data_IF_121166969783
#
_entry.id   IF_121166969783
#
_cell.length_a   1.000
_cell.length_b   1.000
_cell.length_c   1.000
_cell.angle_alpha   90.00
_cell.angle_beta   90.00
_cell.angle_gamma   90.00
#
_symmetry.space_group_name_H-M   'P 1'
#
loop_
_entity.id
_entity.type
_entity.pdbx_description
1 polymer ?
#
# COMPACT_ATOMS: atom_id res chain seq x y z
N UNK A 1 17.56 -0.92 -4.31
CA UNK A 1 16.53 -1.25 -3.07
C UNK A 1 15.30 -1.40 -4.40
N UNK A 2 13.99 -2.17 -3.86
CA UNK A 2 12.77 -1.54 -4.22
C UNK A 2 12.27 -0.54 -3.57
N UNK A 3 11.70 0.41 -4.33
CA UNK A 3 10.97 1.23 -3.78
C UNK A 3 9.26 0.60 -2.65
N UNK A 4 8.82 1.11 -1.52
CA UNK A 4 7.64 0.35 -1.07
C UNK A 4 6.61 0.76 -1.59
N UNK A 5 5.85 -0.08 -1.50
CA UNK A 5 4.13 -0.14 -1.95
C UNK A 5 3.33 -0.20 -1.05
N UNK A 6 2.39 0.05 -0.23
CA UNK A 6 1.06 -0.17 0.05
C UNK A 6 -0.15 -0.57 -0.80
N UNK A 7 -0.01 -2.31 -0.60
CA UNK A 7 -1.28 -2.89 -1.63
C UNK A 7 -2.41 -3.34 -0.53
N UNK A 8 -3.52 -2.07 -0.50
CA UNK A 8 -4.98 -1.51 -0.18
C UNK A 8 -5.62 -3.16 0.38
N UNK A 9 -5.54 -4.06 -0.65
CA UNK A 9 -6.53 -5.21 -0.22
C UNK A 9 -5.62 -6.52 -1.41
N UNK A 10 -6.40 -7.53 -1.50
CA UNK A 10 -6.06 -8.60 -2.18
C UNK A 10 -6.48 -8.10 -3.37
N UNK A 11 -5.66 -8.38 -4.86
CA UNK A 11 -5.76 -8.15 -5.73
C UNK A 11 -5.42 -8.94 -6.70
N UNK A 12 -6.21 -8.97 -8.13
CA UNK A 12 -5.72 -10.27 -9.18
C UNK A 12 -4.25 -10.55 -9.69
N UNK A 13 -3.94 -11.74 -10.05
CA UNK A 13 -2.64 -12.65 -9.57
C UNK A 13 -1.73 -11.29 -10.62
N UNK A 14 -1.97 -10.72 -11.82
CA UNK A 14 -1.73 -9.94 -12.58
C UNK A 14 -0.83 -8.49 -12.17
N UNK A 15 -2.00 -8.05 -11.11
CA UNK A 15 -1.40 -6.82 -10.47
C UNK A 15 -0.30 -7.50 -9.20
N UNK A 16 -0.74 -8.22 -8.47
CA UNK A 16 0.27 -8.80 -7.03
C UNK A 16 1.82 -9.35 -7.88
N UNK A 17 1.81 -9.94 -9.04
CA UNK A 17 2.95 -10.33 -9.51
C UNK A 17 3.54 -9.44 -10.18
N UNK A 18 3.07 -8.22 -10.78
CA UNK A 18 3.47 -6.85 -11.07
C UNK A 18 4.15 -5.91 -10.43
N UNK A 19 3.54 -5.83 -9.44
CA UNK A 19 3.77 -4.79 -7.85
C UNK A 19 4.63 -5.26 -7.44
N UNK A 20 5.10 -7.04 -7.09
CA UNK A 20 6.29 -7.40 -6.58
C UNK A 20 7.28 -7.82 -7.19
N UNK A 21 7.53 -8.14 -8.50
CA UNK A 21 8.34 -7.66 -9.36
C UNK A 21 9.36 -6.13 -9.20
N UNK A 22 8.19 -5.22 -9.10
CA UNK A 22 8.96 -3.73 -9.02
C UNK A 22 9.46 -3.13 -7.50
N UNK A 23 8.26 -3.43 -6.49
CA UNK A 23 8.13 -3.19 -5.28
C UNK A 23 8.28 -3.78 -4.60
N UNK A 24 8.78 -3.18 -2.72
CA UNK A 24 8.68 -4.16 -1.73
C UNK A 24 7.12 -4.05 -1.32
N UNK A 25 6.30 -5.03 -1.28
CA UNK A 25 5.09 -4.84 -1.21
C UNK A 25 4.41 -4.98 0.23
N UNK A 26 3.59 -4.17 1.06
CA UNK A 26 3.03 -4.40 2.28
C UNK A 26 1.94 -4.57 1.75
N UNK A 27 1.54 -5.75 2.23
CA UNK A 27 -0.04 -5.87 1.82
C UNK A 27 -0.98 -5.96 3.20
N UNK A 28 -1.46 -4.75 2.98
CA UNK A 28 -2.63 -4.40 4.66
C UNK A 28 -3.82 -5.07 4.65
N UNK A 29 -4.21 -6.13 4.04
CA UNK A 29 -5.52 -7.16 4.38
C UNK A 29 -4.67 -8.02 4.93
N UNK A 30 -3.23 -8.53 4.95
CA UNK A 30 -2.89 -9.73 6.17
C UNK A 30 -2.36 -9.11 7.16
N UNK A 31 -2.59 -7.91 7.64
CA UNK A 31 -2.53 -7.22 8.70
C UNK A 31 -3.15 -7.55 9.91
N UNK A 32 -2.97 -8.09 11.13
CA UNK A 32 -4.12 -8.54 12.08
C UNK A 32 -4.35 -7.13 12.79
N UNK A 33 -3.81 -5.97 12.84
CA UNK A 33 -3.81 -4.77 13.19
C UNK A 33 -3.78 -3.91 11.59
N UNK A 34 -4.47 -3.37 11.13
CA UNK A 34 -3.96 -2.55 10.25
C UNK A 34 -3.54 -1.46 10.47
N UNK A 35 -3.78 -0.85 11.59
CA UNK A 35 -3.89 0.90 11.72
C UNK A 35 -2.34 0.82 12.50
N UNK A 36 -1.65 -0.67 13.29
CA UNK A 36 -0.51 -0.41 13.95
C UNK A 36 0.36 -0.95 12.82
N UNK A 37 0.24 -1.89 11.63
CA UNK A 37 0.74 -1.96 10.53
C UNK A 37 1.33 -0.46 9.47
N UNK A 38 0.24 0.20 9.46
CA UNK A 38 0.24 1.51 8.36
C UNK A 38 1.24 2.24 9.00
N UNK A 39 0.77 2.40 10.61
CA UNK A 39 1.67 3.30 10.89
C UNK A 39 3.63 3.20 11.11
N UNK A 40 3.82 1.72 11.40
CA UNK A 40 5.60 1.51 10.82
C UNK A 40 5.53 1.10 9.66
N UNK A 41 4.68 1.39 8.74
CA UNK A 41 5.82 2.04 6.98
C UNK A 41 5.19 2.84 6.57
N UNK A 42 4.25 3.75 6.84
CA UNK A 42 3.75 5.23 6.40
C UNK A 42 4.94 5.99 5.94
N UNK A 43 5.49 6.07 6.75
CA UNK A 43 7.10 6.66 6.00
C UNK A 43 7.92 6.49 5.02
N UNK A 44 7.94 5.18 4.68
CA UNK A 44 8.66 4.60 3.41
C UNK A 44 7.86 4.49 2.32
N UNK A 45 6.52 4.35 2.46
CA UNK A 45 5.48 4.65 1.18
C UNK A 45 5.82 5.13 0.04
N UNK A 46 6.20 5.04 -1.00
CA UNK A 46 6.20 5.71 -2.43
C UNK A 46 5.09 5.41 -3.55
N UNK A 47 4.57 4.14 -3.34
CA UNK A 47 3.34 3.98 -4.45
C UNK A 47 2.31 3.42 -3.11
N UNK A 48 1.05 3.71 -3.75
CA UNK A 48 0.07 3.24 -3.25
C UNK A 48 -0.81 2.13 -4.44
N UNK A 49 -1.06 1.16 -4.38
CA UNK A 49 -1.97 -0.22 -5.39
C UNK A 49 -3.28 -0.12 -4.56
N UNK A 50 -4.55 0.02 -4.78
CA UNK A 50 -5.52 0.40 -4.46
C UNK A 50 -6.99 0.48 -5.39
N UNK A 51 -8.43 -0.35 -4.92
CA UNK A 51 -9.30 -0.16 -5.99
C UNK A 51 -10.07 -0.22 -4.47
N UNK A 52 -11.53 -0.16 -5.83
CA UNK A 52 -12.60 0.38 -4.76
C UNK A 52 -13.46 -0.97 -3.92
N UNK A 53 -12.84 -2.19 -4.15
CA UNK A 53 -13.24 -3.25 -3.84
C UNK A 53 -12.37 -3.60 -2.45
N UNK A 54 -11.54 -2.75 -2.16
CA UNK A 54 -10.95 -2.96 -1.04
C UNK A 54 -11.22 -2.56 0.39
N UNK A 55 -12.26 -1.68 0.41
CA UNK A 55 -13.08 -1.06 1.49
C UNK A 55 -11.70 0.11 2.05
N UNK A 56 -10.82 0.08 1.79
CA UNK A 56 -9.32 1.39 1.89
C UNK A 56 -9.64 2.55 1.40
N UNK A 57 -10.16 3.31 2.32
CA UNK A 57 -10.03 4.57 1.82
C UNK A 57 -8.74 5.47 1.59
N UNK A 58 -8.40 5.31 0.25
CA UNK A 58 -6.76 6.01 -0.15
C UNK A 58 -7.42 7.80 -0.25
N UNK A 59 -7.43 8.51 0.92
CA UNK A 59 -8.14 9.63 0.95
C UNK A 59 -7.00 10.74 1.57
N UNK A 60 -7.15 11.56 1.81
CA UNK A 60 -6.02 13.06 2.77
C UNK A 60 -5.90 12.58 3.78
N UNK A 61 -6.47 11.87 4.28
CA UNK A 61 -5.53 11.65 5.86
C UNK A 61 -4.91 10.37 5.68
N UNK A 62 -5.03 9.33 4.86
CA UNK A 62 -4.00 8.53 4.22
C UNK A 62 -2.65 9.27 3.82
N UNK A 63 -3.13 9.89 2.57
CA UNK A 63 -1.75 9.96 1.80
C UNK A 63 -1.05 11.31 2.68
N UNK A 64 -1.43 11.78 3.71
CA UNK A 64 -0.74 13.09 4.04
C UNK A 64 -0.13 12.31 5.59
N UNK A 65 -0.52 10.83 5.68
CA UNK A 65 0.91 9.92 6.55
C UNK A 65 2.26 9.38 4.99
N UNK A 66 1.85 9.43 4.18
CA UNK A 66 2.57 8.75 3.57
C UNK A 66 3.93 10.36 2.77
N UNK A 67 4.60 10.66 3.78
CA UNK A 67 5.26 11.82 3.05
C UNK A 67 6.03 11.77 1.83
N UNK A 68 6.45 10.46 1.59
CA UNK A 68 7.54 9.76 0.27
C UNK A 68 6.72 9.09 -1.08
N UNK A 69 5.09 9.75 -0.36
CA UNK A 69 4.28 9.21 -1.67
C UNK A 69 4.53 9.92 -3.13
N UNK A 70 4.17 9.39 -4.09
CA UNK A 70 4.83 9.67 -5.35
C UNK A 70 3.66 9.53 -6.65
N UNK A 71 2.64 8.70 -6.48
CA UNK A 71 1.86 7.71 -7.09
C UNK A 71 0.75 6.54 -6.29
N UNK A 72 -0.47 7.03 -6.74
CA UNK A 72 -1.58 6.14 -6.20
C UNK A 72 -2.68 5.35 -7.79
#
# INVERSE_FOLDING_TARGET
>A
MKPALLLTGPMMPLIEDGVAAAFTVHRLHQAPDREAFLKGIAGDIEAICTGGHTGVKTDKALIERCPKLKVI
#
